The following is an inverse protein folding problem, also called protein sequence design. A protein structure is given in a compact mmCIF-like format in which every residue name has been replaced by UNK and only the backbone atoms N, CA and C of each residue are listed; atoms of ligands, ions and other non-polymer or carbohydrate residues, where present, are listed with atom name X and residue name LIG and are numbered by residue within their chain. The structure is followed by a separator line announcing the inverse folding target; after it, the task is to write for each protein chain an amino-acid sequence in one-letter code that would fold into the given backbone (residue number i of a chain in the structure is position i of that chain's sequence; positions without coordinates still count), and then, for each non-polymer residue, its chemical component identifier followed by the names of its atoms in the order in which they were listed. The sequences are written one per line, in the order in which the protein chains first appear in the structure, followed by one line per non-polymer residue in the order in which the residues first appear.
data_IF_374942694710
#
_entry.id   IF_374942694710
#
_cell.length_a   1.000
_cell.length_b   1.000
_cell.length_c   1.000
_cell.angle_alpha   90.00
_cell.angle_beta   90.00
_cell.angle_gamma   90.00
#
_symmetry.space_group_name_H-M   'P 1'
#
loop_
_entity.id
_entity.type
_entity.pdbx_description
1 polymer ?
#
# COMPACT_ATOMS: atom_id res chain seq x y z
N UNK A 1 -32.01 -25.05 -0.37
CA UNK A 1 -30.61 -24.34 -0.22
C UNK A 1 -29.67 -25.35 -1.10
N UNK A 2 -29.80 -26.00 -1.47
CA UNK A 2 -28.87 -27.12 -2.90
C UNK A 2 -28.82 -26.01 -4.46
N UNK A 3 -29.80 -25.96 -4.77
CA UNK A 3 -29.68 -24.99 -5.83
C UNK A 3 -29.45 -23.69 -6.25
N UNK A 4 -29.50 -23.20 -5.03
CA UNK A 4 -28.35 -21.31 -4.82
C UNK A 4 -26.56 -21.81 -4.96
N UNK A 5 -26.77 -23.18 -4.09
CA UNK A 5 -24.94 -23.53 -4.64
C UNK A 5 -24.66 -23.53 -5.91
N UNK A 6 -25.66 -24.65 -6.70
CA UNK A 6 -24.97 -24.80 -8.18
C UNK A 6 -25.21 -23.88 -8.85
N UNK A 7 -25.73 -22.60 -8.85
CA UNK A 7 -25.94 -21.10 -9.77
C UNK A 7 -24.52 -20.14 -9.53
N UNK A 8 -23.90 -20.81 -7.94
CA UNK A 8 -22.83 -19.77 -7.82
C UNK A 8 -21.79 -20.64 -7.95
N UNK A 9 -21.58 -22.00 -8.60
CA UNK A 9 -20.32 -22.38 -9.26
C UNK A 9 -20.26 -22.19 -10.70
N UNK A 10 -21.34 -22.34 -11.39
CA UNK A 10 -21.79 -21.93 -12.70
C UNK A 10 -21.21 -20.23 -13.11
N UNK A 11 -21.41 -19.46 -12.38
CA UNK A 11 -21.21 -18.08 -12.44
C UNK A 11 -19.51 -18.12 -12.08
N UNK A 12 -18.88 -18.85 -10.98
CA UNK A 12 -17.41 -18.76 -10.37
C UNK A 12 -16.54 -19.54 -11.70
N UNK A 13 -17.24 -20.60 -12.45
CA UNK A 13 -16.51 -21.27 -13.54
C UNK A 13 -16.82 -20.01 -14.94
N UNK A 14 -17.90 -19.24 -15.20
CA UNK A 14 -17.69 -18.30 -16.39
C UNK A 14 -16.68 -17.19 -15.87
N UNK A 15 -16.70 -17.06 -14.66
CA UNK A 15 -15.66 -15.88 -14.49
C UNK A 15 -14.40 -16.43 -14.50
N UNK A 16 -14.05 -17.47 -14.38
CA UNK A 16 -12.55 -18.11 -14.36
C UNK A 16 -12.48 -18.35 -15.63
N UNK A 17 -13.39 -18.96 -16.36
CA UNK A 17 -12.70 -18.88 -18.04
C UNK A 17 -12.65 -17.61 -19.11
N UNK A 18 -13.26 -16.71 -18.10
CA UNK A 18 -12.85 -15.07 -18.33
C UNK A 18 -11.55 -14.87 -17.99
N UNK A 19 -11.28 -14.98 -16.81
CA UNK A 19 -9.99 -14.54 -16.32
C UNK A 19 -9.04 -15.32 -16.68
N UNK A 20 -9.33 -16.21 -17.63
CA UNK A 20 -7.73 -17.23 -18.23
C UNK A 20 -7.66 -17.20 -19.69
N UNK A 21 -8.14 -15.79 -20.20
CA UNK A 21 -7.59 -15.58 -21.43
C UNK A 21 -7.30 -14.38 -21.48
N UNK A 22 -5.92 -14.72 -21.03
CA UNK A 22 -4.81 -13.64 -21.94
C UNK A 22 -5.26 -13.92 -23.67
N UNK A 23 -5.49 -12.42 -23.92
CA UNK A 23 -5.59 -12.65 -25.43
C UNK A 23 -4.48 -12.05 -26.25
N UNK A 24 -3.48 -12.54 -27.48
CA UNK A 24 -4.26 -12.75 -28.59
C UNK A 24 -4.54 -14.39 -29.34
N UNK A 25 -5.71 -14.77 -29.75
CA UNK A 25 -6.06 -15.78 -30.42
C UNK A 25 -7.53 -15.69 -30.57
N UNK A 26 -7.55 -15.25 -31.92
CA UNK A 26 -9.11 -15.54 -32.37
C UNK A 26 -10.67 -15.69 -31.44
N UNK A 27 -10.97 -14.37 -32.07
CA UNK A 27 -12.59 -14.74 -32.08
C UNK A 27 -13.06 -16.03 -32.51
N UNK A 28 -13.51 -16.80 -31.30
CA UNK A 28 -14.29 -18.11 -31.94
C UNK A 28 -15.35 -17.99 -31.16
N UNK A 29 -16.31 -18.36 -32.08
CA UNK A 29 -17.68 -18.72 -32.07
C UNK A 29 -18.95 -18.06 -31.55
N UNK A 30 -20.03 -17.35 -32.47
CA UNK A 30 -21.62 -18.12 -32.11
C UNK A 30 -21.57 -19.77 -31.62
N UNK A 31 -22.14 -20.18 -30.94
CA UNK A 31 -22.87 -21.26 -30.74
C UNK A 31 -24.61 -20.58 -30.99
N UNK A 32 -25.13 -20.57 -31.43
CA UNK A 32 -26.83 -21.00 -31.86
C UNK A 32 -26.88 -22.55 -31.16
N UNK A 33 -27.61 -22.62 -29.87
CA UNK A 33 -28.07 -23.39 -29.30
C UNK A 33 -29.47 -23.08 -29.37
N UNK A 34 -30.84 -24.08 -30.51
CA UNK A 34 -31.84 -24.13 -30.08
C UNK A 34 -32.23 -24.01 -28.41
N UNK A 35 -33.42 -23.34 -27.93
CA UNK A 35 -34.11 -23.36 -27.21
C UNK A 35 -35.52 -24.38 -26.73
N UNK A 36 -35.12 -25.62 -26.48
CA UNK A 36 -36.44 -26.21 -25.58
C UNK A 36 -36.09 -26.87 -25.00
N UNK A 37 -37.12 -26.33 -23.60
CA UNK A 37 -37.16 -27.37 -22.82
C UNK A 37 -36.47 -27.19 -21.38
N UNK A 38 -37.92 -25.80 -20.29
CA UNK A 38 -38.17 -25.89 -19.56
C UNK A 38 -36.94 -26.33 -18.14
N UNK A 39 -36.85 -25.33 -17.14
CA UNK A 39 -36.04 -25.13 -16.29
C UNK A 39 -35.12 -24.00 -15.83
N UNK A 40 -35.56 -22.66 -15.45
CA UNK A 40 -34.37 -21.68 -14.95
C UNK A 40 -33.21 -21.80 -15.94
N UNK A 41 -33.38 -21.94 -16.99
CA UNK A 41 -31.57 -21.27 -17.12
C UNK A 41 -31.18 -20.00 -16.97
N UNK A 42 -30.03 -19.84 -16.59
CA UNK A 42 -29.89 -18.20 -16.28
C UNK A 42 -29.59 -17.67 -17.45
N UNK A 43 -29.99 -16.71 -17.62
CA UNK A 43 -30.24 -15.60 -18.61
C UNK A 43 -29.05 -15.19 -19.35
N UNK A 44 -28.23 -15.67 -20.24
CA UNK A 44 -26.60 -15.55 -20.94
C UNK A 44 -27.19 -13.90 -21.77
N UNK A 45 -26.07 -13.01 -21.16
CA UNK A 45 -25.60 -11.87 -21.87
C UNK A 45 -25.59 -12.50 -23.30
N UNK A 46 -26.02 -12.08 -24.86
CA UNK A 46 -25.54 -12.09 -25.68
C UNK A 46 -24.77 -11.06 -26.58
N UNK A 47 -23.46 -11.53 -27.10
CA UNK A 47 -22.56 -10.27 -27.72
C UNK A 47 -22.67 -10.57 -29.14
N UNK A 48 -22.54 -9.36 -29.87
CA UNK A 48 -23.29 -9.54 -31.52
C UNK A 48 -21.82 -8.20 -32.55
N UNK A 49 -21.73 -9.35 -32.83
CA UNK A 49 -20.52 -8.23 -34.21
C UNK A 49 -21.53 -8.12 -35.43
N UNK A 50 -21.67 -6.69 -35.42
CA UNK A 50 -22.20 -5.82 -36.89
C UNK A 50 -20.75 -5.15 -37.34
N UNK A 51 -21.05 -5.43 -39.38
CA UNK A 51 -22.04 -6.17 -39.71
C UNK A 51 -21.18 -7.53 -39.32
N UNK A 52 -22.02 -9.14 -39.68
CA UNK A 52 -21.56 -10.17 -39.71
C UNK A 52 -20.25 -10.82 -40.34
N UNK A 53 -18.90 -10.68 -39.50
CA UNK A 53 -17.90 -10.56 -40.42
C UNK A 53 -17.53 -12.34 -40.78
N UNK A 54 -17.07 -12.64 -41.64
CA UNK A 54 -16.46 -14.30 -41.50
C UNK A 54 -15.05 -13.90 -41.37
N UNK A 55 -14.22 -14.72 -41.14
CA UNK A 55 -13.07 -14.73 -40.34
C UNK A 55 -12.05 -15.83 -41.17
N UNK A 56 -11.27 -15.15 -42.77
CA UNK A 56 -10.58 -16.75 -42.73
C UNK A 56 -8.98 -16.37 -43.22
N UNK A 57 -7.99 -17.00 -42.76
CA UNK A 57 -7.19 -16.75 -42.94
C UNK A 57 -6.26 -15.61 -41.94
N UNK A 58 -7.03 -15.10 -40.79
CA UNK A 58 -6.33 -13.84 -40.38
C UNK A 58 -7.26 -12.54 -40.45
N UNK A 59 -8.18 -12.78 -41.88
CA UNK A 59 -9.13 -11.61 -42.44
C UNK A 59 -9.81 -11.47 -42.26
N UNK A 60 -10.90 -10.39 -41.87
CA UNK A 60 -12.36 -10.14 -42.22
C UNK A 60 -12.43 -10.04 -43.55
N UNK A 61 -13.71 -10.68 -43.72
CA UNK A 61 -14.78 -11.19 -45.13
C UNK A 61 -16.19 -10.70 -44.64
N UNK A 62 -16.84 -9.94 -45.91
CA UNK A 62 -17.97 -9.62 -45.47
C UNK A 62 -18.85 -9.80 -46.73
N UNK A 63 -19.73 -10.33 -47.18
CA UNK A 63 -20.49 -11.32 -48.67
C UNK A 63 -19.01 -11.79 -49.07
N UNK A 64 -18.16 -12.56 -48.92
CA UNK A 64 -16.36 -13.30 -49.31
C UNK A 64 -15.86 -12.26 -49.97
N UNK A 65 -15.99 -10.83 -49.38
CA UNK A 65 -15.24 -9.85 -50.23
C UNK A 65 -14.14 -9.10 -48.83
N UNK A 66 -12.96 -8.93 -49.59
CA UNK A 66 -12.01 -8.22 -48.08
C UNK A 66 -12.79 -7.07 -47.53
N UNK A 67 -13.12 -7.04 -46.48
CA UNK A 67 -14.06 -6.08 -45.79
C UNK A 67 -13.45 -4.86 -45.31
N UNK A 68 -14.33 -3.48 -45.45
CA UNK A 68 -13.08 -1.99 -45.42
C UNK A 68 -14.23 -1.60 -44.51
N UNK A 69 -14.02 -0.90 -43.10
CA UNK A 69 -15.03 -0.33 -42.58
C UNK A 69 -14.81 -0.88 -40.79
N UNK A 70 -15.84 -0.10 -40.11
CA UNK A 70 -15.90 -0.81 -38.68
C UNK A 70 -17.11 -1.64 -38.44
N UNK A 71 -16.45 -2.66 -37.44
CA UNK A 71 -17.05 -3.76 -36.83
C UNK A 71 -17.45 -2.96 -36.01
N UNK A 72 -18.46 -3.69 -35.52
CA UNK A 72 -19.11 -2.93 -34.14
C UNK A 72 -19.37 -4.61 -33.34
N UNK A 73 -18.79 -4.58 -31.92
CA UNK A 73 -19.28 -5.58 -31.08
C UNK A 73 -20.02 -4.78 -30.08
N UNK A 74 -21.27 -5.42 -30.14
CA UNK A 74 -22.57 -5.11 -29.40
C UNK A 74 -22.39 -6.16 -27.98
N UNK A 75 -22.75 -5.49 -26.84
CA UNK A 75 -23.39 -6.57 -25.67
C UNK A 75 -24.81 -6.47 -25.44
N UNK A 76 -25.47 -7.16 -25.35
CA UNK A 76 -26.89 -7.38 -25.00
C UNK A 76 -26.82 -7.84 -23.98
N UNK A 77 -27.51 -7.60 -22.34
CA UNK A 77 -28.16 -8.05 -21.10
C UNK A 77 -29.20 -8.98 -21.06
N UNK A 78 -29.29 -9.30 -20.30
CA UNK A 78 -30.53 -10.05 -19.97
C UNK A 78 -31.52 -9.70 -19.86
N UNK A 79 -31.77 -8.07 -19.10
CA UNK A 79 -32.18 -7.22 -19.16
C UNK A 79 -33.47 -6.57 -19.94
N UNK A 80 -31.94 -6.42 -21.27
CA UNK A 80 -31.83 -5.74 -22.50
C UNK A 80 -33.26 -7.08 -23.48
N UNK A 81 -32.96 -8.09 -23.11
CA UNK A 81 -33.50 -9.36 -24.11
C UNK A 81 -35.14 -9.95 -23.59
N UNK A 82 -35.11 -9.83 -22.22
CA UNK A 82 -36.08 -10.48 -21.51
C UNK A 82 -36.95 -9.73 -20.51
N UNK A 83 -38.11 -9.75 -20.18
CA UNK A 83 -39.11 -9.14 -19.31
C UNK A 83 -39.13 -10.11 -18.46
N UNK A 84 -39.02 -9.92 -16.71
CA UNK A 84 -39.52 -10.76 -15.77
C UNK A 84 -40.63 -10.29 -15.61
N UNK A 85 -41.94 -11.39 -15.36
CA UNK A 85 -43.11 -11.29 -14.50
C UNK A 85 -43.29 -11.00 -12.96
N UNK A 86 -44.21 -10.77 -12.58
CA UNK A 86 -44.00 -10.64 -10.95
C UNK A 86 -43.96 -12.22 -10.46
N UNK A 87 -44.47 -12.81 -11.23
CA UNK A 87 -44.27 -14.50 -10.33
C UNK A 87 -43.03 -15.01 -10.97
N UNK A 88 -42.04 -14.33 -11.44
CA UNK A 88 -40.33 -14.63 -11.70
C UNK A 88 -40.60 -15.67 -12.85
N UNK A 89 -41.32 -15.34 -13.92
CA UNK A 89 -41.42 -15.57 -14.85
C UNK A 89 -40.68 -15.42 -16.19
N UNK A 90 -39.80 -15.51 -17.19
CA UNK A 90 -38.78 -15.10 -17.81
C UNK A 90 -39.50 -15.08 -19.05
N UNK A 91 -39.97 -13.86 -19.81
CA UNK A 91 -40.48 -14.25 -21.44
C UNK A 91 -39.31 -13.18 -22.61
N UNK A 92 -38.85 -13.88 -23.50
CA UNK A 92 -38.64 -12.84 -24.51
C UNK A 92 -39.31 -11.37 -24.96
N UNK A 93 -38.30 -10.35 -24.65
CA UNK A 93 -38.54 -8.64 -25.11
C UNK A 93 -39.42 -9.07 -26.47
N UNK A 94 -40.82 -8.40 -26.28
CA UNK A 94 -41.44 -8.13 -27.50
C UNK A 94 -40.42 -7.48 -28.72
N UNK A 95 -39.53 -6.16 -28.05
CA UNK A 95 -38.79 -5.25 -29.13
C UNK A 95 -37.77 -5.19 -27.94
N UNK A 96 -36.48 -5.88 -27.98
CA UNK A 96 -35.19 -5.78 -27.12
C UNK A 96 -34.86 -4.06 -27.51
N UNK A 97 -34.24 -3.88 -25.99
CA UNK A 97 -33.73 -2.49 -26.01
C UNK A 97 -32.68 -2.78 -26.64
N UNK A 98 -32.11 -1.34 -27.14
CA UNK A 98 -30.87 -0.85 -28.14
C UNK A 98 -29.78 -1.79 -26.90
N UNK A 99 -29.28 -2.44 -27.77
CA UNK A 99 -27.29 -2.66 -27.22
C UNK A 99 -26.59 -1.90 -26.67
N UNK A 100 -25.63 -2.57 -25.95
CA UNK A 100 -24.75 -1.34 -25.10
C UNK A 100 -23.56 -1.74 -26.11
N UNK A 101 -22.75 -0.54 -27.04
CA UNK A 101 -21.52 -0.83 -27.73
C UNK A 101 -20.39 -0.71 -26.69
N UNK A 102 -19.37 -2.37 -26.56
CA UNK A 102 -18.69 -2.58 -25.91
C UNK A 102 -17.37 -2.23 -26.94
N UNK A 103 -17.39 -2.63 -28.30
CA UNK A 103 -16.34 -2.41 -28.67
C UNK A 103 -16.51 -1.95 -30.14
N UNK A 104 -15.23 -1.52 -30.79
CA UNK A 104 -15.39 -1.19 -32.54
C UNK A 104 -14.11 -1.67 -32.97
N UNK A 105 -13.70 -1.97 -33.85
CA UNK A 105 -12.91 -2.35 -35.13
C UNK A 105 -12.75 -2.01 -36.06
N UNK A 106 -11.75 -1.02 -36.51
CA UNK A 106 -11.35 -0.78 -37.60
C UNK A 106 -10.66 -1.69 -38.41
N UNK A 107 -11.45 -1.93 -39.94
CA UNK A 107 -10.90 -2.86 -40.68
C UNK A 107 -10.50 -2.25 -41.76
N UNK A 108 -8.81 -2.59 -42.42
CA UNK A 108 -8.66 -2.22 -43.77
C UNK A 108 -8.18 -3.19 -44.77
N UNK A 109 -8.82 -3.70 -45.66
CA UNK A 109 -8.58 -4.94 -46.65
C UNK A 109 -8.66 -6.31 -45.93
N UNK A 110 -9.59 -6.31 -45.42
CA UNK A 110 -9.53 -7.72 -44.25
C UNK A 110 -9.00 -8.01 -43.03
N UNK A 111 -7.80 -6.38 -42.80
CA UNK A 111 -6.85 -6.46 -41.70
C UNK A 111 -7.57 -5.42 -40.68
N UNK A 112 -7.87 -5.60 -39.53
CA UNK A 112 -8.09 -5.07 -38.53
C UNK A 112 -6.87 -4.03 -38.00
N UNK A 113 -6.92 -2.89 -37.80
CA UNK A 113 -6.30 -1.70 -38.19
C UNK A 113 -5.94 -1.15 -36.78
N UNK A 114 -7.33 -0.74 -35.65
CA UNK A 114 -7.33 0.34 -34.67
C UNK A 114 -8.79 -0.46 -34.22
N UNK A 115 -8.06 -0.74 -32.86
CA UNK A 115 -9.63 -1.30 -31.69
C UNK A 115 -9.67 -0.12 -30.65
N UNK A 116 -11.61 -0.08 -31.10
CA UNK A 116 -11.73 1.12 -29.27
C UNK A 116 -12.49 0.31 -28.76
N UNK A 117 -12.65 -0.01 -27.53
CA UNK A 117 -12.76 -0.07 -26.42
C UNK A 117 -13.95 1.07 -25.98
N UNK A 118 -15.04 0.54 -25.34
CA UNK A 118 -15.85 1.78 -24.72
C UNK A 118 -16.37 1.50 -22.89
N UNK A 119 -16.34 2.44 -22.62
CA UNK A 119 -17.20 2.21 -21.34
C UNK A 119 -18.85 1.85 -20.96
N UNK A 120 -18.97 0.67 -19.91
CA UNK A 120 -20.55 0.55 -20.46
C UNK A 120 -21.70 1.84 -20.41
N UNK A 121 -22.29 1.81 -21.57
CA UNK A 121 -23.91 2.65 -21.58
C UNK A 121 -22.87 4.29 -22.01
N UNK A 122 -21.62 4.42 -21.99
CA UNK A 122 -21.37 4.88 -22.87
C UNK A 122 -20.64 4.92 -24.36
N UNK A 123 -20.81 6.48 -25.07
CA UNK A 123 -20.46 6.72 -26.63
C UNK A 123 -19.51 6.67 -26.46
N UNK A 124 -18.47 7.32 -25.46
CA UNK A 124 -17.32 7.91 -25.36
C UNK A 124 -15.90 6.49 -25.66
N UNK A 125 -14.51 5.94 -26.31
CA UNK A 125 -13.83 5.11 -26.12
C UNK A 125 -12.99 4.93 -24.51
N UNK A 126 -13.16 3.87 -24.14
CA UNK A 126 -12.30 3.93 -23.14
C UNK A 126 -10.58 3.62 -23.14
N UNK A 127 -10.74 2.79 -24.22
CA UNK A 127 -9.18 2.28 -24.73
C UNK A 127 -9.17 2.91 -26.41
N UNK A 128 -7.95 3.20 -26.61
CA UNK A 128 -7.32 2.74 -28.26
C UNK A 128 -6.41 1.88 -28.51
N UNK A 129 -6.33 0.79 -29.37
CA UNK A 129 -5.10 0.04 -29.74
C UNK A 129 -5.05 0.29 -30.97
N UNK A 130 -4.06 0.46 -31.97
CA UNK A 130 -3.53 0.30 -32.81
C UNK A 130 -3.11 -1.20 -33.06
N UNK A 131 -3.27 -1.60 -34.19
CA UNK A 131 -3.02 -3.40 -34.55
C UNK A 131 -2.32 -3.24 -36.05
N UNK A 132 -1.94 -4.49 -35.76
CA UNK A 132 -0.91 -4.85 -36.83
C UNK A 132 -1.19 -6.43 -37.02
N UNK A 133 -2.06 -6.71 -37.84
CA UNK A 133 -2.31 -8.08 -37.54
C UNK A 133 -3.44 -8.15 -36.67
N UNK A 134 -3.05 -9.33 -35.83
CA UNK A 134 -3.95 -9.34 -34.32
C UNK A 134 -3.46 -8.70 -33.22
N UNK A 135 -2.29 -8.34 -33.41
CA UNK A 135 -1.42 -7.90 -31.73
C UNK A 135 -1.31 -6.35 -32.59
N UNK A 136 -1.39 -5.53 -30.91
CA UNK A 136 -1.40 -4.38 -30.94
C UNK A 136 0.12 -4.06 -31.14
N UNK A 137 0.21 -2.49 -32.04
CA UNK A 137 1.33 -2.11 -32.36
C UNK A 137 1.25 -0.76 -33.03
N UNK A 138 1.80 0.14 -32.15
CA UNK A 138 1.71 1.47 -32.41
C UNK A 138 1.46 2.07 -30.90
N UNK A 139 1.01 2.94 -30.90
CA UNK A 139 0.69 3.96 -29.98
C UNK A 139 -1.08 3.93 -28.88
N UNK A 140 -0.57 2.80 -28.41
CA UNK A 140 -2.37 2.96 -27.82
C UNK A 140 -2.34 3.88 -26.35
N UNK A 141 -3.63 4.43 -26.54
CA UNK A 141 -4.07 5.11 -25.62
C UNK A 141 -5.59 4.54 -24.49
N UNK A 142 -5.86 5.38 -23.52
CA UNK A 142 -6.82 5.25 -22.43
C UNK A 142 -7.14 6.33 -22.17
N UNK A 143 -8.20 6.44 -21.76
CA UNK A 143 -9.47 7.93 -21.18
C UNK A 143 -10.18 7.52 -19.54
N UNK A 144 -10.05 9.01 -19.33
CA UNK A 144 -11.05 8.81 -18.16
C UNK A 144 -12.36 8.35 -18.57
N UNK A 145 -13.00 7.92 -17.47
CA UNK A 145 -14.47 7.74 -17.50
C UNK A 145 -15.35 8.50 -17.44
N UNK A 146 -15.12 10.09 -16.82
CA UNK A 146 -16.35 10.40 -16.09
C UNK A 146 -16.04 11.80 -17.64
N UNK A 147 -15.00 12.26 -18.30
CA UNK A 147 -15.14 13.73 -18.82
C UNK A 147 -14.06 13.03 -20.12
N UNK A 148 -13.61 11.51 -20.29
CA UNK A 148 -13.05 11.33 -21.72
C UNK A 148 -11.97 11.90 -21.84
N UNK A 149 -11.52 12.52 -20.80
CA UNK A 149 -10.30 13.32 -21.36
C UNK A 149 -8.75 11.90 -21.33
N UNK A 150 -7.55 12.43 -21.82
CA UNK A 150 -6.85 11.74 -21.94
C UNK A 150 -5.87 10.94 -20.67
N UNK A 151 -5.83 9.71 -20.31
CA UNK A 151 -5.43 8.94 -19.33
C UNK A 151 -4.43 8.58 -19.57
N UNK A 152 -3.63 8.06 -20.57
CA UNK A 152 -2.07 7.29 -20.20
C UNK A 152 -2.76 7.12 -22.11
N UNK A 153 -1.34 7.18 -22.61
CA UNK A 153 -0.49 6.81 -23.71
C UNK A 153 1.00 6.33 -23.86
N UNK A 154 0.90 4.94 -24.36
CA UNK A 154 2.27 4.05 -24.42
C UNK A 154 1.89 4.08 -25.66
N UNK A 155 3.52 3.16 -25.91
CA UNK A 155 3.73 1.99 -26.97
C UNK A 155 3.48 0.73 -27.15
N UNK A 156 3.03 0.58 -28.06
CA UNK A 156 3.09 -1.34 -28.13
C UNK A 156 3.90 -1.84 -29.50
N UNK A 157 4.61 -2.71 -29.50
CA UNK A 157 4.89 -3.89 -30.32
C UNK A 157 4.73 -4.95 -30.20
N UNK A 158 4.00 -5.77 -31.18
CA UNK A 158 4.43 -7.02 -31.58
C UNK A 158 3.19 -7.89 -30.12
N UNK A 159 2.08 -6.48 -29.51
CA UNK A 159 1.20 -6.89 -28.71
C UNK A 159 1.78 -6.77 -27.11
N UNK A 160 3.11 -6.20 -27.38
CA UNK A 160 3.70 -6.25 -25.75
C UNK A 160 4.12 -4.36 -25.66
N UNK A 161 4.28 -4.40 -24.34
CA UNK A 161 4.29 -2.64 -24.50
C UNK A 161 5.80 -2.68 -24.43
N UNK A 162 6.38 -1.48 -25.56
CA UNK A 162 7.82 -1.64 -25.97
C UNK A 162 7.71 0.21 -26.35
N UNK A 163 8.76 0.89 -25.95
CA UNK A 163 8.89 2.53 -25.77
C UNK A 163 7.90 3.33 -24.64
N UNK A 164 7.99 4.74 -25.43
CA UNK A 164 7.82 5.67 -24.08
C UNK A 164 6.41 4.92 -23.07
N UNK A 165 6.13 5.77 -22.42
CA UNK A 165 4.45 5.34 -21.81
C UNK A 165 4.57 6.47 -20.76
N UNK A 166 3.25 7.31 -21.35
CA UNK A 166 2.77 8.60 -20.34
C UNK A 166 1.51 8.69 -19.52
N UNK A 167 1.23 9.16 -18.16
CA UNK A 167 -0.06 9.27 -17.56
C UNK A 167 -0.26 10.37 -17.55
N UNK A 168 -1.43 10.79 -17.38
CA UNK A 168 -2.13 12.36 -17.07
C UNK A 168 -2.56 12.45 -16.01
N UNK A 169 -2.64 13.84 -15.50
CA UNK A 169 -3.97 13.61 -14.47
C UNK A 169 -5.43 14.29 -15.09
N UNK A 170 -6.53 13.40 -13.97
CA UNK A 170 -7.53 14.02 -14.58
C UNK A 170 -8.05 15.42 -14.07
N UNK A 171 -8.76 16.03 -15.07
CA UNK A 171 -9.41 17.59 -15.57
C UNK A 171 -8.21 18.67 -15.60
N UNK A 172 -6.99 18.44 -15.23
CA UNK A 172 -6.10 19.29 -15.61
C UNK A 172 -5.15 18.92 -17.05
N UNK A 173 -5.19 17.25 -17.41
CA UNK A 173 -4.76 16.83 -18.46
C UNK A 173 -3.26 17.00 -18.24
N UNK A 174 -2.39 17.59 -17.01
CA UNK A 174 -0.90 17.67 -16.88
C UNK A 174 -0.20 16.32 -17.16
N UNK A 175 0.79 16.55 -17.42
CA UNK A 175 1.92 14.88 -16.97
C UNK A 175 2.28 14.35 -15.76
N UNK A 176 1.46 13.11 -15.39
CA UNK A 176 1.57 12.78 -14.13
C UNK A 176 3.18 11.99 -13.71
N UNK A 177 3.01 11.12 -15.08
CA UNK A 177 4.20 9.89 -14.70
C UNK A 177 4.68 9.72 -16.64
N UNK A 178 5.99 9.81 -16.75
CA UNK A 178 6.45 9.19 -17.79
C UNK A 178 7.47 7.95 -17.71
N UNK A 179 7.58 7.76 -18.55
CA UNK A 179 8.79 6.52 -18.61
C UNK A 179 8.64 5.81 -19.49
N UNK A 180 9.40 4.32 -19.98
CA UNK A 180 9.43 3.22 -20.79
C UNK A 180 9.34 2.29 -20.56
N UNK A 181 9.14 1.35 -21.08
CA UNK A 181 8.75 -0.32 -21.14
C UNK A 181 9.64 -0.98 -22.43
N UNK A 182 9.93 -1.93 -22.18
CA UNK A 182 10.56 -3.16 -23.16
C UNK A 182 10.13 -4.65 -22.33
N UNK A 183 9.21 -5.05 -23.67
CA UNK A 183 8.86 -6.18 -23.69
C UNK A 183 7.89 -6.26 -22.34
N UNK A 184 6.69 -5.47 -22.01
CA UNK A 184 5.78 -5.50 -20.88
C UNK A 184 6.18 -4.86 -19.87
N UNK A 185 8.04 -4.54 -19.22
CA UNK A 185 8.47 -4.15 -18.30
C UNK A 185 8.95 -2.84 -17.92
N UNK A 186 8.79 -2.86 -16.96
CA UNK A 186 9.46 -1.32 -16.71
C UNK A 186 10.79 -1.08 -17.26
N UNK A 187 11.59 0.22 -17.78
CA UNK A 187 13.09 0.22 -18.16
C UNK A 187 12.97 1.71 -18.20
N UNK A 188 14.33 1.91 -17.62
CA UNK A 188 15.16 3.09 -18.01
C UNK A 188 14.26 4.12 -16.37
N UNK A 189 14.60 5.15 -16.32
CA UNK A 189 13.31 6.22 -15.63
C UNK A 189 12.31 6.82 -15.55
N UNK A 190 11.66 5.93 -14.47
CA UNK A 190 10.10 6.58 -14.41
C UNK A 190 10.19 7.56 -13.87
N UNK A 191 9.47 8.95 -14.34
CA UNK A 191 9.47 10.37 -13.30
C UNK A 191 7.96 10.46 -13.13
N UNK A 192 7.99 10.75 -12.07
CA UNK A 192 6.59 11.05 -11.67
C UNK A 192 6.72 12.95 -11.39
N UNK A 193 5.65 13.44 -11.89
CA UNK A 193 5.53 14.96 -11.60
C UNK A 193 3.76 15.04 -10.60
N UNK A 194 4.22 16.55 -9.44
CA UNK A 194 3.01 17.40 -8.93
C UNK A 194 2.09 17.96 -10.24
N UNK A 195 0.89 18.10 -9.48
CA UNK A 195 0.00 18.66 -10.66
C UNK A 195 0.20 19.57 -11.22
N UNK A 196 1.11 20.29 -10.36
CA UNK A 196 1.83 22.13 -10.59
C UNK A 196 3.03 21.64 -12.01
N UNK A 197 3.50 20.37 -12.11
CA UNK A 197 3.98 20.15 -13.11
C UNK A 197 5.90 19.76 -13.19
N UNK A 198 6.35 20.09 -11.73
CA UNK A 198 8.01 20.01 -10.95
C UNK A 198 7.85 18.51 -10.65
N UNK A 199 9.08 18.01 -10.65
CA UNK A 199 9.04 16.39 -10.67
C UNK A 199 8.63 16.03 -8.94
N UNK A 200 7.78 15.17 -8.93
CA UNK A 200 8.09 14.42 -7.72
C UNK A 200 8.60 13.51 -7.37
N UNK A 201 9.40 12.87 -8.57
CA UNK A 201 10.12 11.68 -8.06
C UNK A 201 10.66 10.86 -8.75
N UNK A 202 12.21 10.54 -9.19
CA UNK A 202 12.63 9.65 -10.25
C UNK A 202 12.69 8.35 -9.68
N UNK A 203 12.06 7.07 -10.41
CA UNK A 203 12.43 5.97 -9.81
C UNK A 203 13.27 4.55 -11.64
N UNK A 204 14.46 4.85 -11.11
CA UNK A 204 15.23 3.75 -12.00
C UNK A 204 14.65 2.52 -11.81
N UNK A 205 14.22 1.76 -12.90
CA UNK A 205 14.20 -0.11 -13.60
C UNK A 205 15.20 -0.31 -14.28
N UNK A 206 15.43 -1.98 -14.30
CA UNK A 206 15.67 -2.57 -14.63
C UNK A 206 14.83 -4.05 -15.42
N UNK A 207 14.79 -4.29 -16.12
CA UNK A 207 13.54 -5.70 -16.25
C UNK A 207 12.26 -5.78 -15.49
N UNK A 208 12.01 -4.56 -15.24
CA UNK A 208 10.64 -4.36 -14.27
C UNK A 208 10.83 -4.13 -12.39
N UNK A 209 12.02 -4.43 -12.29
CA UNK A 209 12.34 -3.99 -11.21
C UNK A 209 12.84 -2.62 -10.52
N UNK A 210 13.09 -2.11 -9.79
CA UNK A 210 13.64 -1.11 -9.05
C UNK A 210 15.10 -1.40 -9.20
N UNK A 211 16.27 -0.51 -9.75
CA UNK A 211 17.50 -0.58 -9.70
C UNK A 211 18.41 1.02 -9.83
N UNK A 212 18.54 1.23 -8.92
CA UNK A 212 19.78 2.36 -8.97
C UNK A 212 19.04 3.42 -7.81
N UNK A 213 19.50 4.48 -7.75
CA UNK A 213 18.98 5.36 -6.85
C UNK A 213 17.67 6.20 -7.62
N UNK A 214 16.62 6.05 -6.37
CA UNK A 214 15.29 6.18 -6.31
C UNK A 214 15.00 7.75 -5.60
N UNK A 215 14.55 8.71 -6.20
CA UNK A 215 14.64 9.91 -5.53
C UNK A 215 13.43 10.51 -5.31
N UNK A 216 13.12 10.97 -4.08
CA UNK A 216 11.93 12.23 -4.25
C UNK A 216 12.15 13.54 -3.66
N UNK A 217 11.15 14.41 -4.76
CA UNK A 217 11.52 15.99 -4.31
C UNK A 217 10.05 16.57 -3.56
N UNK A 218 10.80 17.87 -2.66
CA UNK A 218 9.23 18.55 -2.47
C UNK A 218 9.00 19.15 -3.76
N UNK A 219 7.83 19.96 -3.54
CA UNK A 219 7.30 20.86 -4.63
C UNK A 219 8.21 22.26 -5.04
N UNK A 220 8.88 22.33 -3.88
CA UNK A 220 9.93 22.88 -4.00
C UNK A 220 11.37 23.00 -5.37
N UNK A 221 11.13 21.54 -5.62
CA UNK A 221 12.34 20.91 -6.59
C UNK A 221 13.31 20.49 -5.49
N UNK A 222 13.21 20.54 -3.99
CA UNK A 222 14.27 20.33 -3.31
C UNK A 222 14.49 18.85 -2.79
N UNK A 223 15.60 18.27 -3.41
CA UNK A 223 15.34 16.66 -2.90
C UNK A 223 14.60 16.38 -1.40
N UNK A 224 13.69 15.26 -1.17
CA UNK A 224 13.15 15.04 0.09
C UNK A 224 13.67 13.99 0.88
N UNK A 225 14.41 12.75 -0.49
CA UNK A 225 14.78 11.64 0.09
C UNK A 225 15.71 10.80 -0.83
N UNK A 226 16.51 10.30 -1.11
CA UNK A 226 17.09 9.28 -1.61
C UNK A 226 17.38 7.90 -1.24
N UNK A 227 16.67 6.84 -2.11
CA UNK A 227 17.04 5.29 -1.61
C UNK A 227 17.42 4.79 -2.88
N UNK A 228 18.46 3.34 -2.40
CA UNK A 228 19.03 2.70 -3.15
C UNK A 228 18.24 1.50 -3.28
N UNK A 229 18.50 1.08 -4.55
CA UNK A 229 17.74 -0.57 -4.83
C UNK A 229 18.59 -1.10 -6.28
N UNK A 230 18.23 -2.77 -5.71
CA UNK A 230 18.78 -3.75 -6.37
C UNK A 230 18.53 -4.78 -6.18
N UNK A 231 17.65 -4.91 -7.70
CA UNK A 231 16.94 -6.22 -8.30
C UNK A 231 15.47 -5.83 -7.39
N UNK A 232 15.08 -4.93 -6.84
CA UNK A 232 13.89 -4.69 -6.53
C UNK A 232 14.23 -4.46 -5.10
N UNK A 233 14.92 -4.77 -4.38
CA UNK A 233 14.99 -4.75 -2.97
C UNK A 233 15.94 -3.24 -2.31
N UNK A 234 15.38 -2.71 -1.19
CA UNK A 234 15.99 -1.99 -0.56
C UNK A 234 18.04 -2.06 -0.74
N UNK A 235 18.31 -1.37 -0.95
CA UNK A 235 20.27 -1.63 -0.86
C UNK A 235 21.25 -0.51 -0.56
N UNK A 236 21.87 -0.53 0.52
CA UNK A 236 22.46 0.16 0.91
C UNK A 236 22.04 1.81 1.30
N UNK A 237 23.00 2.74 1.61
CA UNK A 237 22.15 4.19 2.37
C UNK A 237 21.16 4.53 1.76
N UNK A 238 19.96 4.64 2.87
CA UNK A 238 18.79 5.96 2.58
C UNK A 238 19.09 7.34 3.20
N UNK A 239 18.58 8.06 2.33
CA UNK A 239 18.82 9.64 3.20
C UNK A 239 17.47 10.27 3.15
N UNK A 240 16.84 11.17 3.80
CA UNK A 240 15.50 12.13 4.12
C UNK A 240 16.31 13.91 4.35
N UNK A 241 15.81 14.72 4.05
CA UNK A 241 15.48 15.46 4.27
C UNK A 241 14.65 16.19 4.56
N UNK A 242 14.63 17.38 5.65
CA UNK A 242 13.84 18.65 5.66
C UNK A 242 13.30 19.63 4.27
N UNK A 243 12.43 20.00 3.97
CA UNK A 243 12.38 21.16 2.92
C UNK A 243 13.51 22.06 2.80
N UNK A 244 13.91 22.41 4.28
CA UNK A 244 14.91 23.42 4.45
C UNK A 244 16.04 22.63 3.87
N UNK A 245 16.24 21.51 3.48
CA UNK A 245 17.16 20.71 2.87
C UNK A 245 18.38 20.20 3.97
N UNK A 246 17.82 20.65 5.04
CA UNK A 246 18.76 20.10 6.02
C UNK A 246 18.70 18.11 6.47
N UNK A 247 19.72 17.39 6.59
CA UNK A 247 19.15 15.99 6.89
C UNK A 247 18.47 15.47 7.91
N UNK A 248 17.09 14.64 7.62
CA UNK A 248 16.31 14.49 8.64
C UNK A 248 16.48 13.42 9.66
N UNK A 249 17.07 12.55 8.24
CA UNK A 249 17.16 10.87 8.89
C UNK A 249 18.51 10.07 7.54
N UNK A 250 19.39 9.05 8.24
CA UNK A 250 19.85 8.60 7.43
C UNK A 250 20.20 7.22 8.15
N UNK A 251 20.44 5.91 6.85
CA UNK A 251 20.74 4.71 7.64
C UNK A 251 21.14 3.88 6.39
N UNK A 252 21.23 2.44 7.10
CA UNK A 252 21.87 1.36 5.90
C UNK A 252 20.23 0.25 5.40
N UNK A 253 19.90 -0.12 4.39
CA UNK A 253 19.41 -1.09 4.00
C UNK A 253 20.35 -2.56 3.52
N UNK A 254 19.87 -3.20 3.81
CA UNK A 254 20.26 -4.69 3.04
C UNK A 254 19.18 -5.91 2.82
N UNK A 255 18.79 -6.05 1.77
CA UNK A 255 17.82 -6.89 1.18
C UNK A 255 16.44 -6.24 1.84
N UNK A 256 16.39 -4.98 1.71
CA UNK A 256 14.79 -4.55 2.54
C UNK A 256 15.09 -5.09 3.89
N UNK A 257 15.98 -4.75 4.63
CA UNK A 257 15.81 -5.32 5.89
C UNK A 257 17.02 -3.36 6.83
N UNK A 258 16.48 -3.01 7.71
CA UNK A 258 17.74 -2.15 8.30
C UNK A 258 18.88 -2.65 9.01
N UNK A 259 19.78 -1.73 8.94
CA UNK A 259 21.39 -2.48 8.91
C UNK A 259 22.58 -1.58 9.61
N UNK A 260 22.84 -1.87 10.88
CA UNK A 260 23.87 -0.77 11.05
C UNK A 260 23.19 0.48 11.57
N UNK A 261 23.83 1.77 11.94
CA UNK A 261 23.63 2.82 12.78
C UNK A 261 22.51 3.42 11.99
N UNK A 262 21.51 3.66 12.42
CA UNK A 262 20.42 4.84 11.52
C UNK A 262 20.12 5.60 12.68
N UNK A 263 20.00 7.14 12.02
CA UNK A 263 20.29 8.28 12.73
C UNK A 263 18.74 9.49 12.02
N UNK A 264 18.35 10.18 13.28
CA UNK A 264 17.62 11.24 13.26
C UNK A 264 17.84 12.23 13.63
N UNK A 265 17.51 13.52 12.85
CA UNK A 265 18.12 14.69 13.30
C UNK A 265 17.15 15.66 13.59
N UNK A 266 17.16 16.34 14.03
CA UNK A 266 16.43 17.78 14.22
C UNK A 266 16.21 18.48 12.56
N UNK A 267 15.72 19.57 12.43
CA UNK A 267 15.77 20.76 11.02
C UNK A 267 17.14 21.42 11.60
N UNK A 268 17.48 22.04 12.73
CA UNK A 268 18.89 22.42 13.46
C UNK A 268 20.08 21.60 13.11
N UNK A 269 19.77 20.47 12.94
CA UNK A 269 21.12 19.68 12.24
C UNK A 269 21.70 18.46 13.61
N UNK A 270 21.02 19.08 14.47
CA UNK A 270 21.70 18.77 16.29
C UNK A 270 20.53 16.77 15.77
N UNK A 271 21.54 16.17 16.28
CA UNK A 271 21.45 14.58 16.55
C UNK A 271 19.98 14.56 17.58
N UNK A 272 18.91 13.48 16.99
CA UNK A 272 17.78 13.38 17.98
C UNK A 272 17.44 12.08 18.17
N UNK A 273 18.01 11.12 17.30
CA UNK A 273 17.88 9.85 17.95
C UNK A 273 18.97 8.97 16.73
N UNK A 274 20.00 8.28 17.54
CA UNK A 274 20.68 7.01 16.86
C UNK A 274 20.13 6.07 17.76
N UNK A 275 20.06 5.06 16.26
CA UNK A 275 19.38 3.15 16.84
C UNK A 275 20.59 2.49 15.83
N UNK A 276 20.43 1.31 16.41
CA UNK A 276 21.41 0.25 15.90
C UNK A 276 20.46 -1.27 15.12
N UNK A 277 20.50 -1.27 13.88
CA UNK A 277 19.77 -2.07 13.76
C UNK A 277 20.76 -3.45 12.74
N UNK A 278 20.29 -4.50 13.57
CA UNK A 278 20.44 -6.13 12.33
C UNK A 278 19.82 -6.69 12.05
N UNK A 279 19.98 -6.70 10.78
CA UNK A 279 18.35 -7.73 10.03
C UNK A 279 16.78 -7.17 9.99
N UNK A 280 16.47 -5.97 10.51
CA UNK A 280 15.77 -5.39 10.61
C UNK A 280 14.86 -5.27 12.09
N UNK A 281 16.20 -5.57 12.73
CA UNK A 281 15.75 -5.40 14.03
C UNK A 281 16.83 -4.53 14.98
N UNK A 282 16.26 -3.99 16.10
CA UNK A 282 16.83 -3.21 16.91
C UNK A 282 17.73 -4.51 17.73
N UNK A 283 19.47 -3.86 17.50
CA UNK A 283 20.85 -4.75 17.89
C UNK A 283 21.43 -3.80 18.46
N UNK A 284 21.37 -3.77 19.88
CA UNK A 284 23.16 -2.92 20.47
C UNK A 284 22.33 -1.64 21.23
N UNK A 285 22.94 -0.39 21.27
CA UNK A 285 22.65 0.87 21.79
C UNK A 285 21.29 1.43 21.17
N UNK A 286 20.34 2.39 21.31
CA UNK A 286 19.43 2.81 21.46
C UNK A 286 19.38 4.29 21.79
N UNK A 287 19.98 5.64 21.44
CA UNK A 287 19.87 7.00 22.01
C UNK A 287 19.19 8.27 21.42
N UNK A 288 18.71 8.37 22.49
CA UNK A 288 17.73 9.50 22.44
C UNK A 288 18.42 10.66 22.40
N UNK A 289 17.77 12.24 21.89
CA UNK A 289 18.59 13.32 22.32
C UNK A 289 17.30 14.09 22.20
N UNK A 290 16.93 15.47 23.65
CA UNK A 290 16.61 16.73 23.76
C UNK A 290 17.11 17.92 22.14
N UNK A 291 16.12 18.73 21.87
CA UNK A 291 15.89 19.30 20.90
C UNK A 291 17.78 20.77 21.58
N UNK A 292 17.90 20.71 23.09
CA UNK A 292 18.94 21.03 23.10
C UNK A 292 20.25 20.41 22.92
N UNK A 293 20.25 19.45 22.82
CA UNK A 293 21.56 18.42 22.59
C UNK A 293 21.50 17.45 23.96
N UNK A 294 21.36 17.49 25.21
CA UNK A 294 21.07 17.21 26.00
C UNK A 294 20.24 15.55 25.86
N UNK A 295 21.18 14.46 26.25
CA UNK A 295 20.69 12.69 26.10
C UNK A 295 19.71 13.05 26.93
N UNK A 296 18.03 12.23 26.36
CA UNK A 296 16.89 12.31 27.07
C UNK A 296 17.00 10.72 27.14
N UNK A 297 17.58 9.47 26.49
CA UNK A 297 16.94 8.38 27.26
C UNK A 297 18.85 7.27 26.21
N UNK A 298 18.69 6.16 26.74
CA UNK A 298 19.56 5.22 26.39
C UNK A 298 19.35 3.98 26.62
N UNK A 299 19.07 3.06 25.79
CA UNK A 299 18.58 2.00 25.96
C UNK A 299 19.74 0.91 24.94
N UNK A 300 19.24 -0.45 26.00
CA UNK A 300 20.16 -1.30 25.19
C UNK A 300 19.07 -2.52 24.33
N UNK A 301 19.11 -3.32 23.14
CA UNK A 301 18.80 -4.04 22.84
C UNK A 301 19.46 -4.98 22.33
N UNK A 302 18.70 -6.41 22.02
CA UNK A 302 19.25 -7.45 21.32
C UNK A 302 18.02 -8.10 20.52
N UNK A 303 18.27 -8.23 19.76
CA UNK A 303 17.21 -8.90 18.46
C UNK A 303 15.86 -8.82 18.87
N UNK A 304 16.04 -7.17 18.97
CA UNK A 304 14.46 -6.65 18.70
C UNK A 304 13.69 -6.08 19.99
N UNK A 305 14.61 -6.86 21.20
CA UNK A 305 14.50 -6.67 22.83
C UNK A 305 14.86 -6.29 23.55
N UNK A 306 14.48 -5.18 24.55
CA UNK A 306 15.17 -4.36 25.06
C UNK A 306 15.63 -5.33 26.36
N UNK A 307 16.94 -5.06 26.44
CA UNK A 307 18.01 -5.75 26.88
C UNK A 307 19.08 -4.78 28.29
N UNK A 308 19.39 -5.13 29.23
CA UNK A 308 20.40 -4.23 30.06
C UNK A 308 19.77 -3.12 30.84
N UNK A 309 20.97 -1.93 31.29
CA UNK A 309 20.52 -1.23 31.95
C UNK A 309 19.97 0.42 30.80
N UNK A 310 18.56 0.23 31.38
CA UNK A 310 18.15 1.57 30.33
C UNK A 310 17.75 2.72 31.28
N UNK A 311 17.90 4.10 30.66
CA UNK A 311 18.78 5.41 31.63
C UNK A 311 17.34 6.79 30.56
N UNK A 312 16.93 7.21 31.58
CA UNK A 312 16.52 8.53 30.57
C UNK A 312 17.05 9.46 31.68
N UNK A 313 16.93 10.84 31.21
CA UNK A 313 17.76 12.05 31.86
C UNK A 313 16.40 13.02 31.25
N UNK A 314 16.32 14.30 32.38
CA UNK A 314 15.63 15.39 32.39
C UNK A 314 16.17 16.41 30.73
N UNK A 315 15.83 17.22 30.73
CA UNK A 315 16.60 18.20 29.46
C UNK A 315 17.81 19.09 30.38
N UNK A 316 17.86 19.18 31.49
CA UNK A 316 19.13 19.56 32.69
C UNK A 316 19.82 18.60 31.93
N UNK A 317 19.89 17.64 32.04
CA UNK A 317 21.03 16.22 31.93
C UNK A 317 20.93 15.45 33.00
N UNK A 318 20.40 15.99 34.14
CA UNK A 318 20.45 14.67 35.30
C UNK A 318 19.42 13.95 34.90
N UNK A 319 19.62 12.67 35.80
CA UNK A 319 18.89 11.53 35.73
C UNK A 319 17.75 11.15 36.22
N UNK A 320 16.70 10.48 35.72
CA UNK A 320 15.50 11.03 35.61
C UNK A 320 14.87 9.86 36.32
N UNK A 321 15.38 8.30 35.49
CA UNK A 321 15.06 7.57 35.84
C UNK A 321 15.82 6.06 35.07
N UNK A 322 16.67 5.36 36.09
CA UNK A 322 17.20 3.70 35.30
C UNK A 322 16.23 2.62 35.76
N UNK A 323 16.19 1.42 35.05
CA UNK A 323 16.07 0.31 35.19
C UNK A 323 16.23 -0.77 34.51
N UNK A 324 16.47 -1.74 34.64
CA UNK A 324 17.57 -2.90 34.13
C UNK A 324 16.23 -3.74 33.31
N UNK A 325 16.23 -3.93 31.61
CA UNK A 325 15.45 -4.87 31.11
C UNK A 325 15.92 -6.52 30.90
N UNK A 326 15.38 -7.31 31.15
CA UNK A 326 15.66 -9.25 30.77
C UNK A 326 14.54 -9.53 29.79
N UNK A 327 14.94 -9.82 28.47
CA UNK A 327 13.75 -10.46 27.59
C UNK A 327 13.06 -9.30 26.92
N UNK A 328 12.99 -8.18 26.93
CA UNK A 328 12.22 -6.81 27.12
C UNK A 328 10.89 -6.80 28.48
N UNK A 329 11.64 -7.21 29.12
CA UNK A 329 10.84 -6.96 30.59
C UNK A 329 11.49 -6.49 31.64
N UNK A 330 11.19 -5.59 32.32
CA UNK A 330 11.62 -5.04 33.64
C UNK A 330 12.13 -5.94 34.13
N UNK A 331 12.91 -6.10 35.03
CA UNK A 331 13.87 -7.14 35.74
C UNK A 331 14.52 -6.11 36.91
N UNK A 332 14.81 -6.23 38.37
CA UNK A 332 15.79 -5.64 39.08
C UNK A 332 15.10 -4.07 39.77
N UNK A 333 15.90 -3.85 39.93
CA UNK A 333 15.47 -2.33 40.97
C UNK A 333 15.32 -1.47 39.52
N UNK A 334 13.76 -0.69 39.72
CA UNK A 334 13.68 0.64 39.12
C UNK A 334 14.07 1.59 40.16
N UNK A 335 14.46 2.78 39.58
CA UNK A 335 14.56 4.02 40.38
C UNK A 335 14.23 5.49 39.43
N UNK A 336 13.32 6.43 40.02
CA UNK A 336 13.06 7.65 39.58
C UNK A 336 13.74 8.46 40.18
N UNK A 337 13.81 9.52 39.88
CA UNK A 337 14.58 10.45 40.02
C UNK A 337 14.10 12.07 40.17
N UNK A 338 13.96 12.95 41.29
CA UNK A 338 13.11 14.61 40.61
C UNK A 338 14.58 15.49 40.51
N UNK A 339 14.37 16.53 39.54
CA UNK A 339 15.04 16.93 38.70
C UNK A 339 16.22 17.34 39.48
N UNK A 340 16.34 17.60 40.85
CA UNK A 340 17.32 18.08 41.56
C UNK A 340 18.18 16.79 41.97
N UNK A 341 17.86 15.73 41.30
CA UNK A 341 18.83 14.21 41.68
C UNK A 341 18.51 13.85 43.00
N UNK A 342 17.56 14.23 43.79
CA UNK A 342 17.01 13.40 44.79
C UNK A 342 16.06 11.70 44.86
N UNK A 343 16.59 10.96 44.86
CA UNK A 343 15.35 10.09 44.67
C UNK A 343 13.53 10.04 44.60
N UNK A 344 13.28 9.62 43.91
CA UNK A 344 11.86 9.92 43.86
C UNK A 344 10.86 8.66 43.92
N UNK A 345 11.14 7.53 43.34
CA UNK A 345 10.85 6.12 43.78
C UNK A 345 11.85 5.23 43.50
N UNK A 346 11.33 4.41 44.24
CA UNK A 346 12.22 2.77 44.05
C UNK A 346 10.86 1.89 44.08
N UNK A 347 11.30 0.34 43.24
CA UNK A 347 10.39 -0.39 43.07
C UNK A 347 11.32 -1.92 42.43
N UNK A 348 11.10 -2.56 42.91
CA UNK A 348 11.87 -3.88 42.41
C UNK A 348 10.78 -4.70 41.77
N UNK A 349 11.36 -5.06 40.39
CA UNK A 349 10.84 -5.88 39.20
C UNK A 349 11.28 -7.07 38.99
N UNK A 350 10.25 -8.25 38.73
CA UNK A 350 10.49 -10.02 38.84
C UNK A 350 9.72 -9.72 37.74
N UNK A 351 10.48 -10.51 36.24
CA UNK A 351 9.91 -10.75 34.76
C UNK A 351 8.47 -9.92 34.34
N UNK A 352 9.06 -8.46 35.13
CA UNK A 352 8.12 -7.38 34.31
C UNK A 352 6.65 -7.08 35.42
N UNK A 353 6.82 -7.65 36.34
CA UNK A 353 5.95 -7.63 37.71
C UNK A 353 6.38 -7.17 38.94
N UNK A 354 5.91 -5.85 39.91
CA UNK A 354 6.32 -5.59 40.88
C UNK A 354 6.28 -6.21 41.89
N UNK A 355 7.57 -6.48 42.26
CA UNK A 355 7.50 -7.23 43.90
C UNK A 355 8.66 -6.65 45.52
N UNK A 356 7.92 -7.35 46.54
CA UNK A 356 9.04 -6.77 46.98
C UNK A 356 8.30 -5.17 47.54
N UNK A 357 8.86 -4.55 48.71
CA UNK A 357 8.44 -2.95 49.36
C UNK A 357 8.69 -1.89 47.87
N UNK A 358 7.97 -1.20 47.68
CA UNK A 358 7.98 -0.22 46.48
C UNK A 358 8.27 1.39 47.63
N UNK A 359 8.95 2.62 46.83
CA UNK A 359 9.05 3.43 48.09
C UNK A 359 8.95 4.71 47.22
N UNK A 360 7.78 5.71 48.18
CA UNK A 360 8.28 6.93 47.22
C UNK A 360 8.46 7.90 48.04
N UNK A 361 9.42 9.00 47.31
CA UNK A 361 10.17 10.24 48.33
C UNK A 361 9.67 11.55 48.12
N UNK A 362 9.44 12.30 48.88
CA UNK A 362 9.38 13.40 48.46
C UNK A 362 10.45 14.44 47.91
N UNK A 363 10.76 15.54 47.27
CA UNK A 363 11.80 16.25 46.93
C UNK A 363 12.95 16.62 47.52
N UNK A 364 12.39 16.41 49.24
CA UNK A 364 13.51 16.92 49.98
C UNK A 364 13.97 15.67 50.63
N UNK A 365 13.37 14.27 50.07
CA UNK A 365 14.33 13.18 50.64
C UNK A 365 13.54 12.48 51.33
N UNK A 366 12.35 13.20 51.75
CA UNK A 366 11.46 12.28 52.97
C UNK A 366 10.85 11.73 52.46
N UNK A 367 10.83 10.34 53.40
CA UNK A 367 9.26 8.96 52.72
C UNK A 367 8.21 9.75 52.61
N UNK A 368 7.47 9.62 51.67
CA UNK A 368 6.14 9.56 51.05
C UNK A 368 5.03 8.62 50.74
N UNK A 369 5.69 7.69 50.71
CA UNK A 369 4.58 6.17 50.96
C UNK A 369 5.49 5.33 50.61
N UNK A 370 5.35 4.30 50.99
CA UNK A 370 5.97 2.73 51.04
C UNK A 370 4.47 2.12 50.56
N UNK A 371 5.17 0.86 49.37
CA UNK A 371 3.70 0.03 49.52
C UNK A 371 4.42 -1.35 49.15
N UNK A 372 3.91 -2.89 49.55
CA UNK A 372 4.64 -3.97 49.26
C UNK A 372 3.52 -4.42 48.29
N UNK A 373 4.11 -5.08 47.26
CA UNK A 373 4.05 -5.94 46.25
C UNK A 373 4.05 -7.05 45.99
N UNK A 374 3.27 -8.22 45.83
CA UNK A 374 3.14 -9.28 45.47
C UNK A 374 2.88 -10.04 44.13
N UNK A 375 3.66 -10.07 43.23
CA UNK A 375 3.67 -10.44 41.68
C UNK A 375 2.55 -9.49 40.86
N UNK A 376 3.10 -8.14 41.85
CA UNK A 376 2.27 -6.79 40.24
C UNK A 376 1.09 -6.31 41.88
N UNK A 377 1.01 -7.42 42.29
CA UNK A 377 -0.63 -6.96 43.10
C UNK A 377 0.00 -6.14 44.80
N UNK A 378 -0.42 -4.74 44.46
CA UNK A 378 -0.38 -4.27 46.31
C UNK A 378 -1.34 -4.85 47.27
N UNK A 379 -0.40 -5.32 47.97
CA UNK A 379 -1.17 -5.96 48.90
C UNK A 379 -0.99 -4.97 50.33
N UNK A 380 -0.65 -4.03 50.72
CA UNK A 380 0.10 -2.82 51.94
C UNK A 380 0.42 -1.57 51.33
N UNK A 381 -0.33 -0.80 51.60
CA UNK A 381 0.31 0.72 51.53
C UNK A 381 0.25 1.45 52.19
N UNK A 382 1.28 2.29 53.12
CA UNK A 382 1.23 3.62 54.17
C UNK A 382 1.90 4.48 53.43
N UNK A 383 0.93 5.77 53.66
CA UNK A 383 1.77 7.34 53.33
C UNK A 383 1.56 8.25 54.26
N UNK A 384 2.83 9.01 54.03
CA UNK A 384 3.43 9.69 55.13
C UNK A 384 3.26 11.17 54.32
N UNK A 385 3.15 12.58 55.58
CA UNK A 385 2.80 13.66 55.23
C UNK A 385 4.34 14.17 55.54
N UNK A 386 4.01 15.59 55.02
CA UNK A 386 6.52 16.24 54.52
C UNK A 386 6.54 16.06 55.88
N UNK A 387 6.03 16.43 57.14
CA UNK A 387 6.70 16.20 58.86
C UNK A 387 7.20 14.83 59.24
N UNK A 388 7.05 13.73 57.86
CA UNK A 388 6.73 12.17 58.05
C UNK A 388 6.12 11.70 59.58
N UNK A 389 4.87 12.09 59.33
CA UNK A 389 3.70 11.44 60.57
C UNK A 389 3.24 10.52 59.83
N UNK A 390 2.93 9.29 59.93
CA UNK A 390 1.74 8.46 58.96
C UNK A 390 -0.01 9.05 58.57
N UNK A 391 0.36 9.19 57.80
CA UNK A 391 -1.27 9.73 57.69
C UNK A 391 -2.36 8.65 56.64
N UNK A 392 -1.65 7.36 56.71
CA UNK A 392 -2.94 6.19 56.10
C UNK A 392 -1.96 4.72 56.11
N UNK A 393 -2.09 3.75 56.80
CA UNK A 393 -1.88 2.25 56.36
C UNK A 393 -3.38 1.50 55.98
N UNK A 394 -2.95 1.18 55.30
CA UNK A 394 -4.33 0.06 54.46
C UNK A 394 -3.30 -1.21 54.29
N UNK A 395 -4.35 -1.87 54.99
CA UNK A 395 -3.98 -3.46 54.03
C UNK A 395 -5.03 -4.79 53.43
N UNK A 396 -4.72 -4.95 52.86
CA UNK A 396 -5.83 -5.91 51.88
C UNK A 396 -5.14 -7.36 51.21
N UNK A 397 -5.94 -8.02 52.23
CA UNK A 397 -5.73 -9.50 51.45
C UNK A 397 -6.15 -9.75 50.17
N UNK A 398 -7.03 -9.15 49.57
CA UNK A 398 -7.47 -8.77 47.91
C UNK A 398 -6.74 -8.15 47.36
N UNK A 399 -5.93 -7.47 47.77
CA UNK A 399 -5.51 -6.01 46.67
C UNK A 399 -5.97 -4.87 47.10
N UNK A 400 -5.08 -3.75 47.44
CA UNK A 400 -5.41 -2.29 47.30
C UNK A 400 -5.78 -2.18 45.66
N UNK A 401 -6.77 -1.28 45.36
CA UNK A 401 -6.95 -0.84 44.27
C UNK A 401 -5.78 0.10 43.69
N UNK A 402 -5.30 0.65 42.62
CA UNK A 402 -4.53 1.81 42.22
C UNK A 402 -5.73 2.74 42.16
N UNK A 403 -5.29 4.29 42.78
CA UNK A 403 -6.02 5.03 43.13
C UNK A 403 -5.39 5.89 41.76
#
# INVERSE_FOLDING_TARGET
MKTRKAAQNSLNLSLNLMRSFSFPRALKFLLLLPLLALGAQALEPKIVMQPEPVLKNGLYFVADKPYSGTLKVLHYSAEDLYDVNFMGVVYPRAKPLPPTLIREVDVKDGTAVLQRDYFDGRDRPSNEYPLKGSLYDGVAKSYYADDGELRSQGEYKAGKREGFYKLYYQGSGKLKQRGAYKADRREGVFTDYYESGEVSARHPYKGGLRNGKDVDYYKSGKVRGVRSYKGGKRQGTEKWYYESGALKQTGAYKDDRKQGVWKLFYEDGKTRVVENFKDGEHDGAVCEYYGNGALQGEYEFECGRQTGTSKQYYASGALAAKVMFRDGRKHGLYETYHENGTLKARVMFEDGLETGTAKHYYADGKLEAEGEFERGRLVRAKKYDESGNLISDKSDKNGLARE
#
